data_IF_132153693793
#
_entry.id   IF_132153693793
#
_cell.length_a   1.000
_cell.length_b   1.000
_cell.length_c   1.000
_cell.angle_alpha   90.00
_cell.angle_beta   90.00
_cell.angle_gamma   90.00
#
_symmetry.space_group_name_H-M   'P 1'
#
loop_
_entity.id
_entity.type
_entity.pdbx_description
1 polymer ?
#
# COMPACT_ATOMS: atom_id res chain seq x y z
N UNK A 1 28.77 1.86 -6.63
CA UNK A 1 27.93 2.14 -5.56
C UNK A 1 26.59 1.32 -5.30
N UNK A 2 26.89 -0.27 -5.52
CA UNK A 2 25.50 -0.57 -5.43
C UNK A 2 25.35 -1.58 -4.57
N UNK A 3 26.30 -0.99 -3.64
CA UNK A 3 26.16 -2.45 -2.35
C UNK A 3 25.00 -2.93 -1.05
N UNK A 4 24.66 -1.02 -0.87
CA UNK A 4 23.86 -1.00 0.32
C UNK A 4 22.24 -1.14 0.11
N UNK A 5 21.62 -1.54 -1.75
CA UNK A 5 20.25 -2.17 -1.48
C UNK A 5 20.40 -3.67 -1.82
N UNK A 6 21.53 -4.51 -1.78
CA UNK A 6 21.35 -6.07 -1.69
C UNK A 6 21.70 -6.44 -0.61
N UNK A 7 21.63 -5.68 0.62
CA UNK A 7 21.56 -5.94 2.20
C UNK A 7 20.32 -6.12 2.62
N UNK A 8 19.49 -5.54 2.42
CA UNK A 8 18.28 -5.47 2.82
C UNK A 8 16.96 -6.69 2.71
N UNK A 9 17.18 -7.65 1.92
CA UNK A 9 16.74 -8.55 1.47
C UNK A 9 17.18 -10.55 1.76
N UNK A 10 18.72 -10.23 2.09
CA UNK A 10 19.04 -11.80 2.79
C UNK A 10 19.24 -11.92 3.96
N UNK A 11 17.73 -12.73 4.22
CA UNK A 11 17.88 -12.99 5.53
C UNK A 11 16.06 -12.95 6.28
N UNK A 12 15.44 -12.99 5.39
CA UNK A 12 14.07 -12.81 5.67
C UNK A 12 13.18 -14.65 5.93
N UNK A 13 13.54 -14.81 7.29
CA UNK A 13 12.86 -16.15 7.47
C UNK A 13 11.25 -15.72 7.22
N UNK A 14 10.97 -15.92 6.25
CA UNK A 14 9.47 -16.13 5.54
C UNK A 14 8.76 -17.30 6.30
N UNK A 15 8.37 -17.33 7.69
CA UNK A 15 7.55 -18.70 8.34
C UNK A 15 6.82 -19.26 7.44
N UNK A 16 7.84 -20.34 6.73
CA UNK A 16 7.46 -21.62 6.05
C UNK A 16 6.30 -21.42 5.21
N UNK A 17 5.65 -20.45 4.82
CA UNK A 17 4.44 -20.47 3.91
C UNK A 17 5.35 -20.29 2.69
N UNK A 18 4.47 -20.46 1.23
CA UNK A 18 4.41 -20.18 0.30
C UNK A 18 4.13 -18.81 -0.17
N UNK A 19 4.47 -18.00 -0.41
CA UNK A 19 4.28 -16.16 -0.67
C UNK A 19 4.25 -16.05 -1.63
N UNK A 20 3.22 -15.48 -1.86
CA UNK A 20 2.82 -14.94 -3.54
C UNK A 20 2.36 -13.58 -3.97
N UNK A 21 2.84 -12.94 -4.28
CA UNK A 21 2.49 -11.63 -5.00
C UNK A 21 1.43 -11.53 -5.97
N UNK A 22 0.30 -10.72 -6.07
CA UNK A 22 0.04 -10.52 -7.24
C UNK A 22 -0.21 -9.07 -7.19
N UNK A 23 -0.39 -8.60 -8.35
CA UNK A 23 -0.64 -7.52 -8.94
C UNK A 23 -1.99 -6.74 -9.33
N UNK A 24 -2.45 -6.18 -8.99
CA UNK A 24 -3.41 -5.30 -10.02
C UNK A 24 -3.12 -4.25 -10.99
N UNK A 25 -3.83 -3.28 -11.52
CA UNK A 25 -3.57 -2.79 -12.71
C UNK A 25 -2.67 -1.35 -12.15
N UNK A 26 -2.77 -0.86 -10.59
CA UNK A 26 -2.74 0.36 -10.50
C UNK A 26 -1.25 0.83 -10.36
N UNK A 27 -0.03 -0.20 -9.93
CA UNK A 27 1.10 -0.04 -10.24
C UNK A 27 2.10 -1.15 -10.18
N UNK A 28 1.53 -1.97 -11.78
CA UNK A 28 2.54 -3.03 -11.77
C UNK A 28 3.99 -3.06 -11.29
N UNK A 29 4.55 -2.13 -12.03
CA UNK A 29 6.02 -1.93 -11.67
C UNK A 29 6.67 -2.20 -10.08
N UNK A 30 5.32 -1.31 -9.11
CA UNK A 30 5.94 -1.83 -7.78
C UNK A 30 6.01 -2.63 -7.53
N UNK A 31 4.36 -3.60 -7.70
CA UNK A 31 4.49 -5.10 -7.14
C UNK A 31 5.73 -6.03 -7.99
N UNK A 32 6.20 -5.64 -9.56
CA UNK A 32 7.11 -6.44 -10.03
C UNK A 32 8.79 -6.48 -8.72
N UNK A 33 9.21 -4.75 -8.47
CA UNK A 33 9.95 -4.74 -8.03
C UNK A 33 9.73 -5.30 -6.26
N UNK A 34 8.73 -5.62 -5.89
CA UNK A 34 8.40 -5.93 -4.04
C UNK A 34 8.93 -7.65 -3.92
N UNK A 35 8.40 -7.92 -5.78
CA UNK A 35 8.73 -9.53 -5.63
C UNK A 35 10.29 -10.10 -6.34
N UNK A 36 10.78 -9.07 -7.07
CA UNK A 36 12.31 -9.31 -7.03
C UNK A 36 13.07 -8.81 -5.77
N UNK A 37 12.75 -8.27 -5.02
CA UNK A 37 13.76 -8.00 -3.95
C UNK A 37 13.20 -8.89 -3.05
N UNK A 38 12.23 -9.75 -2.97
CA UNK A 38 12.04 -11.11 -2.28
C UNK A 38 12.50 -12.47 -3.08
N UNK A 39 12.78 -11.79 -3.81
CA UNK A 39 13.57 -13.15 -5.10
C UNK A 39 12.23 -14.14 -5.21
N UNK A 40 11.51 -13.21 -5.31
CA UNK A 40 10.28 -14.73 -5.84
C UNK A 40 9.57 -13.85 -7.70
N UNK A 41 8.77 -14.51 -8.28
CA UNK A 41 7.99 -13.92 -9.05
C UNK A 41 6.53 -14.12 -9.24
N UNK A 42 6.24 -12.73 -9.73
CA UNK A 42 4.61 -12.37 -9.20
C UNK A 42 3.75 -13.67 -9.83
N UNK A 43 3.05 -13.48 -9.03
CA UNK A 43 1.66 -14.45 -9.30
C UNK A 43 1.17 -14.19 -10.71
N UNK A 44 0.71 -15.53 -11.33
CA UNK A 44 0.14 -15.35 -12.51
C UNK A 44 -1.58 -15.01 -12.56
N UNK A 45 -2.30 -13.66 -12.38
CA UNK A 45 -3.30 -13.20 -12.65
C UNK A 45 -3.56 -12.41 -13.93
N UNK A 46 -4.59 -12.05 -14.45
CA UNK A 46 -5.11 -11.56 -15.64
C UNK A 46 -6.47 -10.67 -14.69
N UNK A 47 -6.41 -9.07 -14.57
CA UNK A 47 -7.38 -8.24 -14.26
C UNK A 47 -7.81 -7.40 -15.26
N UNK A 48 -8.55 -7.84 -15.80
CA UNK A 48 -9.30 -7.22 -17.18
C UNK A 48 -10.98 -6.18 -16.88
N UNK A 49 -11.45 -6.15 -18.01
CA UNK A 49 -13.35 -5.81 -17.88
C UNK A 49 -13.98 -6.52 -18.91
N UNK A 50 -15.08 -6.48 -18.68
CA UNK A 50 -16.23 -7.25 -19.45
C UNK A 50 -16.13 -5.90 -20.53
N UNK A 51 -17.33 -5.74 -21.41
CA UNK A 51 -17.40 -4.52 -22.22
C UNK A 51 -18.37 -3.59 -21.60
N UNK A 52 -18.93 -4.39 -20.71
CA UNK A 52 -19.95 -3.08 -20.49
C UNK A 52 -19.51 -2.49 -18.90
N UNK A 53 -17.55 -2.74 -18.63
CA UNK A 53 -16.87 -1.98 -17.94
C UNK A 53 -16.74 -3.10 -16.45
N UNK A 54 -17.68 -3.49 -16.42
CA UNK A 54 -17.38 -4.53 -14.99
C UNK A 54 -15.98 -5.25 -14.65
N UNK A 55 -15.41 -5.53 -13.76
CA UNK A 55 -14.24 -5.81 -13.13
C UNK A 55 -14.09 -7.07 -13.47
N UNK A 56 -13.31 -8.11 -14.52
CA UNK A 56 -12.92 -9.50 -14.60
C UNK A 56 -11.42 -9.96 -13.77
N UNK A 57 -11.42 -10.43 -12.84
CA UNK A 57 -10.49 -11.57 -12.34
C UNK A 57 -10.19 -13.14 -12.73
N UNK A 58 -8.82 -13.07 -13.07
CA UNK A 58 -9.02 -14.73 -13.35
C UNK A 58 -7.76 -14.79 -12.58
N UNK A 59 -7.56 -15.69 -11.81
CA UNK A 59 -5.96 -16.16 -11.24
C UNK A 59 -5.75 -17.57 -11.45
N UNK A 60 -4.59 -17.69 -12.06
CA UNK A 60 -4.01 -19.03 -13.18
C UNK A 60 -3.01 -19.89 -12.82
N UNK A 61 -2.90 -19.06 -11.04
CA UNK A 61 -1.93 -20.60 -10.11
C UNK A 61 -3.11 -20.92 -9.16
N UNK A 62 -2.09 -22.02 -8.38
CA UNK A 62 -2.87 -22.61 -6.79
C UNK A 62 -2.31 -21.43 -6.00
N UNK A 63 -3.64 -20.66 -5.05
CA UNK A 63 -3.05 -20.03 -3.93
C UNK A 63 -3.74 -20.76 -2.91
N UNK A 64 -3.90 -22.09 -3.09
CA UNK A 64 -4.49 -23.13 -1.64
C UNK A 64 -3.47 -23.29 -0.43
N UNK A 65 -3.65 -22.59 0.76
CA UNK A 65 -2.63 -22.39 1.64
C UNK A 65 -1.91 -21.76 1.61
N UNK A 66 -1.75 -20.93 0.58
CA UNK A 66 -0.27 -19.79 0.62
C UNK A 66 -0.88 -18.54 1.30
N UNK A 67 0.37 -17.98 1.77
CA UNK A 67 0.30 -16.34 2.15
C UNK A 67 0.10 -15.17 0.66
N UNK A 68 -1.08 -14.47 0.10
CA UNK A 68 -1.13 -13.65 -0.28
C UNK A 68 -0.94 -12.50 -0.24
N UNK A 69 -0.04 -11.88 -0.90
CA UNK A 69 -0.11 -10.25 -1.00
C UNK A 69 -0.68 -9.84 -2.27
N UNK A 70 -1.90 -8.59 -1.84
CA UNK A 70 -2.57 -8.40 -3.30
C UNK A 70 -2.03 -6.71 -3.07
N UNK A 71 -1.34 -6.50 -4.48
CA UNK A 71 -0.72 -4.56 -4.41
C UNK A 71 -1.46 -4.35 -5.47
N UNK A 72 -2.10 -3.83 -5.03
CA UNK A 72 -2.75 -2.33 -5.52
C UNK A 72 -3.38 -1.53 -4.90
N UNK A 73 -2.85 -0.19 -5.28
CA UNK A 73 -3.10 1.34 -4.95
C UNK A 73 -4.30 1.98 -5.45
N UNK A 74 -5.18 2.38 -4.50
CA UNK A 74 -6.71 3.03 -4.45
C UNK A 74 -6.66 4.13 -4.82
N UNK A 75 -5.77 4.81 -5.51
CA UNK A 75 -5.31 5.75 -6.34
C UNK A 75 -5.89 6.51 -7.37
N UNK A 76 -6.33 7.11 -8.33
CA UNK A 76 -6.94 7.29 -9.49
C UNK A 76 -6.67 6.83 -10.58
N UNK A 77 -7.58 5.85 -11.70
CA UNK A 77 -9.18 6.04 -11.01
C UNK A 77 -9.17 5.35 -9.56
N UNK A 78 -10.26 5.93 -8.56
CA UNK A 78 -10.04 5.09 -7.51
C UNK A 78 -10.99 3.90 -7.35
N UNK A 79 -12.16 4.72 -8.00
CA UNK A 79 -13.68 3.59 -8.00
C UNK A 79 -13.18 2.20 -8.75
N UNK A 80 -12.57 2.37 -9.55
CA UNK A 80 -12.05 1.19 -10.20
C UNK A 80 -10.83 0.76 -9.68
N UNK A 81 -9.99 1.49 -9.47
CA UNK A 81 -9.01 0.40 -8.54
C UNK A 81 -9.32 -0.07 -7.40
N UNK A 82 -10.32 0.37 -6.41
CA UNK A 82 -10.97 0.02 -5.47
C UNK A 82 -11.50 -1.58 -5.58
N UNK A 83 -12.58 -1.47 -6.94
CA UNK A 83 -13.39 -2.40 -7.05
C UNK A 83 -12.43 -3.46 -7.89
N UNK A 84 -11.28 -2.86 -8.13
CA UNK A 84 -10.50 -4.56 -8.36
C UNK A 84 -9.44 -4.95 -7.74
N UNK A 85 -9.70 -4.48 -6.27
CA UNK A 85 -9.09 -5.08 -5.37
C UNK A 85 -9.91 -5.69 -4.71
N UNK A 86 -10.91 -5.22 -4.31
CA UNK A 86 -12.05 -6.06 -3.86
C UNK A 86 -12.76 -7.48 -4.34
N UNK A 87 -12.31 -7.26 -5.83
CA UNK A 87 -12.83 -8.57 -6.60
C UNK A 87 -11.81 -9.50 -6.13
N UNK A 88 -10.56 -8.63 -6.44
CA UNK A 88 -9.52 -9.61 -6.35
C UNK A 88 -9.20 -10.44 -5.04
N UNK A 89 -9.25 -9.76 -3.78
CA UNK A 89 -9.52 -10.19 -2.34
C UNK A 89 -10.68 -11.40 -2.65
N UNK A 90 -11.73 -11.42 -3.16
CA UNK A 90 -12.87 -12.40 -2.72
C UNK A 90 -12.58 -13.55 -3.73
N UNK A 91 -11.93 -13.27 -5.45
CA UNK A 91 -11.31 -14.43 -5.83
C UNK A 91 -10.17 -15.08 -4.94
N UNK A 92 -9.00 -14.96 -3.86
CA UNK A 92 -8.01 -15.52 -3.49
C UNK A 92 -8.85 -15.76 -2.21
N UNK A 93 -9.44 -15.65 -1.37
CA UNK A 93 -10.44 -16.19 -0.88
C UNK A 93 -11.09 -17.37 -0.94
N UNK A 94 -12.47 -17.26 -1.97
CA UNK A 94 -12.46 -18.69 -2.74
C UNK A 94 -11.63 -19.32 -3.47
N UNK A 95 -10.73 -19.11 -3.88
CA UNK A 95 -9.10 -20.02 -3.88
C UNK A 95 -8.67 -20.94 -2.74
N UNK A 96 -9.11 -20.56 -1.57
CA UNK A 96 -8.70 -20.80 -0.32
C UNK A 96 -7.30 -20.94 0.07
N UNK A 97 -6.82 -19.22 -0.11
CA UNK A 97 -5.55 -18.68 0.33
C UNK A 97 -5.49 -18.46 2.06
N UNK A 98 -4.74 -19.11 2.62
CA UNK A 98 -4.25 -19.09 3.94
C UNK A 98 -3.92 -17.81 4.64
N UNK A 99 -4.00 -16.79 4.04
CA UNK A 99 -3.90 -15.29 4.33
C UNK A 99 -4.27 -14.44 3.68
N UNK A 100 -4.57 -13.24 3.33
CA UNK A 100 -4.68 -12.41 2.13
C UNK A 100 -4.09 -11.29 2.99
N UNK A 101 -3.20 -10.39 2.70
CA UNK A 101 -2.43 -9.39 2.60
C UNK A 101 -2.70 -8.05 1.64
N UNK A 102 -3.61 -7.08 2.04
CA UNK A 102 -3.88 -5.92 1.06
C UNK A 102 -3.39 -4.66 1.24
N UNK A 103 -2.21 -4.98 0.28
CA UNK A 103 -0.95 -3.97 -0.47
C UNK A 103 -1.32 -2.79 -0.34
N UNK A 104 -1.68 -1.66 -0.05
CA UNK A 104 -2.08 -0.68 -0.57
C UNK A 104 -1.18 0.50 -0.30
N UNK A 105 -0.43 0.73 -1.64
CA UNK A 105 0.57 2.07 -1.24
C UNK A 105 0.29 3.55 -1.16
N UNK A 106 -1.78 3.11 -1.80
CA UNK A 106 -2.32 4.86 -1.54
C UNK A 106 -3.69 4.23 -0.95
N UNK A 107 -3.84 5.03 0.01
CA UNK A 107 -5.46 4.69 0.55
C UNK A 107 -6.29 5.53 0.06
N UNK A 108 -7.27 5.63 -0.58
CA UNK A 108 -8.31 5.88 -1.28
C UNK A 108 -9.17 6.36 -0.22
N UNK A 109 -10.00 7.41 -0.31
CA UNK A 109 -11.25 8.01 0.68
C UNK A 109 -10.63 8.56 1.95
N UNK A 110 -9.30 8.44 2.10
CA UNK A 110 -8.69 8.62 3.49
C UNK A 110 -8.69 9.63 4.00
N UNK A 111 -9.07 11.32 3.15
CA UNK A 111 -9.52 12.40 3.84
C UNK A 111 -11.08 12.57 4.29
N UNK A 112 -11.96 11.49 4.11
CA UNK A 112 -13.10 11.45 4.71
C UNK A 112 -13.29 10.77 5.80
N UNK A 113 -11.82 10.90 7.17
CA UNK A 113 -12.10 10.42 8.60
C UNK A 113 -12.94 10.52 9.25
N UNK A 114 -13.64 11.65 9.16
CA UNK A 114 -14.30 12.27 9.92
C UNK A 114 -15.81 13.27 9.68
N UNK A 115 -16.56 13.27 10.46
CA UNK A 115 -17.59 14.78 9.85
C UNK A 115 -16.78 15.46 9.85
N UNK A 116 -17.03 16.20 8.88
CA UNK A 116 -16.49 17.84 8.94
C UNK A 116 -17.84 18.51 9.24
N UNK A 117 -18.94 18.30 8.58
CA UNK A 117 -20.55 18.78 8.29
C UNK A 117 -21.83 17.57 9.15
N UNK A 118 -22.49 18.35 9.50
CA UNK A 118 -23.87 17.18 9.85
C UNK A 118 -24.33 16.64 8.91
N UNK A 119 -24.11 15.43 8.87
CA UNK A 119 -24.66 14.62 7.96
C UNK A 119 -23.79 13.58 7.02
N UNK A 120 -22.62 14.11 6.95
CA UNK A 120 -21.50 13.87 6.16
C UNK A 120 -21.05 12.01 6.45
N UNK A 121 -20.58 11.51 5.49
CA UNK A 121 -20.24 10.40 5.60
C UNK A 121 -18.70 10.17 6.06
N UNK A 122 -18.53 9.28 6.75
CA UNK A 122 -16.83 8.94 7.31
C UNK A 122 -16.42 7.46 6.17
N UNK A 123 -16.39 7.98 4.98
CA UNK A 123 -16.04 6.80 3.84
C UNK A 123 -14.80 5.91 4.25
N UNK A 124 -13.29 6.82 4.60
CA UNK A 124 -12.40 6.03 4.87
C UNK A 124 -13.22 4.57 6.43
N UNK A 125 -13.79 4.77 6.74
CA UNK A 125 -14.23 3.54 7.39
C UNK A 125 -15.02 2.42 6.84
N UNK A 126 -15.85 2.97 5.90
CA UNK A 126 -16.98 2.32 4.68
C UNK A 126 -15.73 1.43 3.87
N UNK A 127 -14.76 2.46 3.43
CA UNK A 127 -13.50 1.61 2.95
C UNK A 127 -12.89 0.51 3.48
N UNK A 128 -12.67 0.70 5.02
CA UNK A 128 -11.79 -0.22 5.54
C UNK A 128 -12.63 -1.55 5.69
N UNK A 129 -14.07 -1.48 5.78
CA UNK A 129 -14.99 -2.69 6.29
C UNK A 129 -15.66 -3.09 4.94
N UNK A 130 -15.50 -2.72 3.65
CA UNK A 130 -15.38 -3.15 2.42
C UNK A 130 -13.97 -4.09 2.42
N UNK A 131 -12.65 -3.38 2.62
CA UNK A 131 -11.70 -4.68 2.29
C UNK A 131 -11.84 -5.69 3.21
N UNK A 132 -12.04 -5.46 4.67
CA UNK A 132 -12.32 -6.53 5.32
C UNK A 132 -13.40 -7.47 5.04
N UNK A 133 -14.50 -7.41 4.95
CA UNK A 133 -15.49 -8.24 4.39
C UNK A 133 -14.90 -8.76 2.97
N UNK A 134 -13.86 -8.43 1.74
CA UNK A 134 -13.91 -8.76 1.05
C UNK A 134 -12.85 -9.89 1.14
N UNK A 135 -12.45 -10.03 2.46
CA UNK A 135 -11.65 -10.91 2.69
C UNK A 135 -10.17 -10.59 3.17
N UNK A 136 -9.85 -9.76 2.95
CA UNK A 136 -8.10 -9.17 3.59
C UNK A 136 -8.15 -10.04 5.26
N UNK A 137 -6.87 -10.43 5.68
CA UNK A 137 -6.56 -11.05 7.22
C UNK A 137 -5.67 -9.78 7.34
N UNK A 138 -5.28 -8.98 6.76
CA UNK A 138 -4.11 -8.16 6.91
C UNK A 138 -4.38 -6.46 5.97
N UNK A 139 -3.71 -5.17 6.44
CA UNK A 139 -3.55 -4.65 5.46
C UNK A 139 -2.14 -3.68 5.54
N UNK A 140 -1.68 -3.55 4.86
CA UNK A 140 -0.32 -2.80 4.47
C UNK A 140 -0.63 -1.31 4.11
N UNK A 141 -0.52 -0.84 4.60
CA UNK A 141 -0.37 0.59 3.58
C UNK A 141 0.64 2.13 4.33
N UNK A 142 0.27 3.60 3.14
CA UNK A 142 1.71 3.78 3.54
C UNK A 142 1.13 5.49 3.35
N UNK A 143 1.82 6.18 4.26
CA UNK A 143 1.24 7.72 4.58
C UNK A 143 0.08 8.28 4.84
N UNK A 144 -1.23 7.32 5.09
CA UNK A 144 -2.31 7.74 5.57
C UNK A 144 -2.33 9.28 5.86
N UNK A 145 -4.06 9.51 5.25
CA UNK A 145 -3.81 11.11 5.28
C UNK A 145 -4.45 11.05 6.85
N UNK A 146 -4.31 10.11 7.42
CA UNK A 146 -4.48 10.89 9.52
C UNK A 146 -4.37 9.32 9.92
N UNK A 147 -3.32 9.43 10.89
CA UNK A 147 -2.42 8.17 11.61
C UNK A 147 -4.14 6.99 12.31
N UNK A 148 -4.92 7.98 12.97
CA UNK A 148 -5.98 6.89 13.40
C UNK A 148 -6.99 6.18 12.81
N UNK A 149 -6.55 6.20 11.15
CA UNK A 149 -7.67 5.61 10.19
C UNK A 149 -7.36 3.72 10.14
N UNK A 150 -6.11 3.77 10.68
CA UNK A 150 -5.67 2.20 11.36
C UNK A 150 -6.24 1.90 12.10
N UNK A 151 -7.20 2.59 12.98
CA UNK A 151 -8.14 2.07 13.76
C UNK A 151 -9.36 1.95 13.08
N UNK A 152 -9.96 2.13 12.09
CA UNK A 152 -10.68 1.76 11.31
C UNK A 152 -10.94 0.17 10.94
N UNK A 153 -10.29 -0.42 10.42
CA UNK A 153 -10.06 -1.84 10.52
C UNK A 153 -10.14 -2.43 11.31
N UNK A 154 -10.72 -3.86 11.59
CA UNK A 154 -10.80 -4.99 12.29
C UNK A 154 -9.94 -6.03 11.73
N UNK A 155 -8.73 -5.65 11.15
CA UNK A 155 -7.61 -6.31 11.50
C UNK A 155 -6.06 -5.90 11.12
N UNK A 156 -5.64 -6.47 11.73
CA UNK A 156 -3.90 -5.58 11.76
C UNK A 156 -3.70 -4.67 10.55
N UNK A 157 -2.77 -3.78 11.11
CA UNK A 157 -2.67 -3.02 10.07
C UNK A 157 -1.47 -2.58 9.77
N UNK A 158 -0.27 -2.48 9.15
CA UNK A 158 0.99 -1.97 9.27
C UNK A 158 1.03 -0.60 8.28
N UNK A 159 0.96 0.01 9.20
CA UNK A 159 1.10 2.05 8.61
C UNK A 159 2.52 2.16 8.36
N UNK A 160 3.11 2.03 7.22
CA UNK A 160 4.10 2.44 6.93
C UNK A 160 4.69 4.17 6.47
N UNK A 161 5.35 4.80 6.62
CA UNK A 161 5.93 6.17 6.10
C UNK A 161 6.86 6.01 5.49
N UNK A 162 7.03 6.98 3.84
CA UNK A 162 7.81 7.29 3.52
C UNK A 162 9.06 8.15 3.19
N UNK A 163 8.55 8.77 4.70
CA UNK A 163 9.82 9.71 5.50
C UNK A 163 11.50 8.98 5.05
N UNK A 164 11.71 7.38 5.66
CA UNK A 164 13.00 6.78 6.06
C UNK A 164 13.49 6.75 4.54
N UNK A 165 12.61 6.67 3.08
CA UNK A 165 13.32 6.51 2.19
C UNK A 165 13.60 7.87 1.22
N UNK A 166 12.52 8.73 1.38
CA UNK A 166 12.64 9.68 1.14
C UNK A 166 14.05 10.95 1.56
N UNK A 167 14.22 10.54 3.18
CA UNK A 167 14.89 11.15 3.80
C UNK A 167 16.52 11.43 3.35
N UNK A 168 17.11 10.40 3.08
CA UNK A 168 18.24 9.80 2.64
C UNK A 168 18.59 10.11 1.46
N UNK A 169 17.26 10.08 0.50
CA UNK A 169 17.22 10.70 -0.58
C UNK A 169 17.56 12.24 -0.85
N UNK A 170 16.88 12.90 -0.11
CA UNK A 170 17.39 14.46 0.18
C UNK A 170 18.24 14.83 0.60
N UNK A 171 19.11 14.38 1.61
CA UNK A 171 19.91 14.26 2.49
C UNK A 171 21.15 14.52 1.41
N UNK A 172 21.75 13.41 0.69
CA UNK A 172 22.11 13.27 -0.55
C UNK A 172 21.89 14.77 -1.88
N UNK A 173 21.10 14.89 -2.00
CA UNK A 173 20.67 16.06 -2.96
C UNK A 173 20.90 17.10 -2.66
N UNK A 174 20.32 17.65 -1.36
CA UNK A 174 20.69 18.92 -0.42
C UNK A 174 22.03 19.11 -0.03
N UNK A 175 23.03 17.64 0.46
CA UNK A 175 24.58 17.89 0.90
C UNK A 175 25.27 19.24 0.33
N UNK A 176 25.27 19.75 -1.32
CA UNK A 176 26.05 20.69 -1.94
C UNK A 176 25.31 22.22 -1.07
N UNK A 177 24.17 21.88 -0.50
CA UNK A 177 23.43 23.48 -0.21
C UNK A 177 23.33 23.22 1.48
N UNK A 178 23.88 22.58 1.93
CA UNK A 178 23.52 22.23 3.60
C UNK A 178 23.22 23.40 4.16
N UNK A 179 24.08 24.17 4.14
CA UNK A 179 23.72 26.01 5.02
C UNK A 179 22.33 26.72 4.54
N UNK A 180 22.04 26.40 3.38
CA UNK A 180 21.10 26.81 2.61
C UNK A 180 19.67 26.07 2.21
N UNK A 181 19.47 25.09 2.79
CA UNK A 181 18.47 24.19 3.02
C UNK A 181 17.20 24.59 3.71
N UNK A 182 16.32 24.75 3.21
CA UNK A 182 15.22 24.97 4.07
C UNK A 182 13.79 24.36 3.86
N UNK A 183 13.19 23.72 4.89
CA UNK A 183 11.96 22.93 4.86
C UNK A 183 10.83 23.82 4.76
N UNK A 184 9.74 23.78 4.13
CA UNK A 184 8.71 24.15 3.71
C UNK A 184 7.46 23.40 3.63
N UNK A 185 6.45 23.70 4.84
CA UNK A 185 5.14 23.39 4.66
C UNK A 185 4.38 23.76 3.54
N UNK A 186 3.62 22.79 2.57
CA UNK A 186 2.63 23.58 1.69
C UNK A 186 1.31 23.95 2.66
N UNK A 187 0.70 23.72 3.42
CA UNK A 187 -0.28 23.97 4.36
C UNK A 187 -0.26 23.56 6.12
N UNK A 188 -1.09 24.40 6.82
CA UNK A 188 -1.00 23.99 8.37
C UNK A 188 -1.13 22.60 8.64
N UNK A 189 -1.72 21.48 7.64
CA UNK A 189 -2.20 20.27 7.96
C UNK A 189 -0.66 19.35 7.77
N UNK A 190 0.49 20.05 7.18
CA UNK A 190 1.53 19.38 7.03
C UNK A 190 2.87 20.21 7.58
N UNK A 191 2.54 21.17 8.50
CA UNK A 191 3.32 21.52 9.37
C UNK A 191 4.19 20.48 10.19
N UNK A 192 3.66 19.66 10.99
CA UNK A 192 4.27 18.50 11.51
C UNK A 192 4.98 17.44 11.13
N UNK A 193 4.91 17.24 9.68
CA UNK A 193 5.69 16.21 9.22
C UNK A 193 6.37 16.83 8.20
N UNK A 194 6.46 18.46 8.07
CA UNK A 194 7.39 19.18 7.61
C UNK A 194 8.54 19.12 8.60
N UNK A 195 8.22 19.78 10.17
CA UNK A 195 9.14 19.87 10.82
C UNK A 195 9.80 18.31 11.29
N UNK A 196 9.35 17.10 11.16
CA UNK A 196 9.85 16.01 11.36
C UNK A 196 10.83 15.60 10.11
N UNK A 197 10.65 16.08 9.14
CA UNK A 197 11.36 15.71 7.85
C UNK A 197 12.90 17.00 8.33
N UNK A 198 12.42 17.92 8.68
CA UNK A 198 13.82 19.33 8.41
C UNK A 198 14.04 18.38 9.96
N UNK A 199 14.13 17.72 11.13
CA UNK A 199 15.10 17.37 12.11
C UNK A 199 15.29 16.02 11.54
N UNK A 200 15.21 15.68 10.59
CA UNK A 200 16.15 13.97 10.30
C UNK A 200 16.91 14.49 9.21
N UNK A 201 16.53 15.72 8.90
CA UNK A 201 17.56 16.70 7.57
C UNK A 201 18.87 16.56 8.12
N UNK A 202 18.52 17.40 9.19
CA UNK A 202 19.54 18.43 9.94
C UNK A 202 19.30 19.90 9.71
N UNK A 203 18.71 20.36 9.01
CA UNK A 203 19.05 21.71 8.39
C UNK A 203 17.57 22.94 9.02
#
# INVERSE_FOLDING_TARGET
MTDDAERTCAGMNLHGKDIKIFAGNSNKPLAAAMAECLGITLGRSEVGRFSDGEIQVSIQESVRGSDVYVVQSTSSPVNRNLMELLIMMDAFRRASAGRITAVIPYYGYARQDRKSRARDPITAKLVADLIVTAGADRVLTMDLHASQIQGFFDVPVDHMYGAPILTPYFARKTEPYHDNVTVVSPDLGSVARARAFDERLDV
#
